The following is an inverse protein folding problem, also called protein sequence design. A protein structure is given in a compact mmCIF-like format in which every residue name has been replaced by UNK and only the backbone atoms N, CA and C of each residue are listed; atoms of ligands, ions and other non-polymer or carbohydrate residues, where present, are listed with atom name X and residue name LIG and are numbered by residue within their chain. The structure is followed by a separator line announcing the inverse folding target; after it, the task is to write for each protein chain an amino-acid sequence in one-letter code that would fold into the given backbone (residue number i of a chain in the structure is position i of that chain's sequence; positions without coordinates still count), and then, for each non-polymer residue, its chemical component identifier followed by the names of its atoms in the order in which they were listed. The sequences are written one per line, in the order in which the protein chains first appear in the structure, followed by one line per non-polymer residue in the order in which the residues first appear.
data_IF_418352276025
#
_entry.id   IF_418352276025
#
_cell.length_a   1.000
_cell.length_b   1.000
_cell.length_c   1.000
_cell.angle_alpha   90.00
_cell.angle_beta   90.00
_cell.angle_gamma   90.00
#
_symmetry.space_group_name_H-M   'P 1'
#
loop_
_entity.id
_entity.type
_entity.pdbx_description
1 polymer ?
#
# COMPACT_ATOMS: atom_id res chain seq x y z
N UNK A 1 54.65 0.53 24.09
CA UNK A 1 53.79 -0.33 23.54
C UNK A 1 54.05 -1.41 22.94
N UNK A 2 53.92 -2.65 23.85
CA UNK A 2 54.22 -4.16 22.76
C UNK A 2 53.48 -4.07 21.74
N UNK A 3 54.18 -4.42 20.06
CA UNK A 3 53.43 -4.50 19.03
C UNK A 3 52.46 -5.62 19.23
N UNK A 4 52.84 -6.59 19.96
CA UNK A 4 51.69 -7.64 20.17
C UNK A 4 50.20 -7.05 20.49
N UNK A 5 50.41 -6.07 21.45
CA UNK A 5 49.27 -5.66 22.26
C UNK A 5 48.10 -4.45 20.89
N UNK A 6 48.68 -4.03 20.55
CA UNK A 6 48.23 -3.10 18.91
C UNK A 6 47.31 -3.82 18.20
N UNK A 7 48.39 -5.25 17.46
CA UNK A 7 47.58 -6.21 16.41
C UNK A 7 46.86 -7.04 17.30
N UNK A 8 46.28 -7.52 18.72
CA UNK A 8 45.40 -8.03 19.62
C UNK A 8 44.18 -7.10 19.23
N UNK A 9 44.44 -5.78 19.74
CA UNK A 9 43.22 -5.36 19.51
C UNK A 9 42.91 -4.63 18.52
N UNK A 10 43.55 -4.81 17.37
CA UNK A 10 43.01 -4.52 15.92
C UNK A 10 42.76 -5.89 15.24
N UNK A 11 42.96 -6.80 15.79
CA UNK A 11 42.03 -7.98 15.56
C UNK A 11 41.04 -7.97 16.10
N UNK A 12 40.99 -8.05 17.43
CA UNK A 12 39.13 -7.60 18.22
C UNK A 12 38.37 -6.77 18.07
N UNK A 13 38.82 -5.70 17.45
CA UNK A 13 37.90 -4.66 16.76
C UNK A 13 37.50 -4.91 15.63
N UNK A 14 38.19 -6.05 14.57
CA UNK A 14 37.83 -5.92 13.42
C UNK A 14 36.56 -7.77 13.68
N UNK A 15 36.69 -8.06 14.65
CA UNK A 15 35.95 -9.12 14.75
C UNK A 15 34.63 -8.83 15.27
N UNK A 16 34.91 -7.72 16.62
CA UNK A 16 33.61 -6.85 16.55
C UNK A 16 33.05 -6.71 15.90
N UNK A 17 33.39 -5.45 14.83
CA UNK A 17 32.80 -4.57 13.51
C UNK A 17 32.31 -5.83 12.59
N UNK A 18 32.83 -7.12 12.47
CA UNK A 18 32.42 -8.17 11.32
C UNK A 18 31.06 -8.50 12.15
N UNK A 19 30.96 -8.88 13.15
CA UNK A 19 29.52 -9.49 13.79
C UNK A 19 28.71 -8.14 13.80
N UNK A 20 29.16 -6.98 14.42
CA UNK A 20 27.83 -5.78 14.16
C UNK A 20 27.65 -5.66 13.04
N UNK A 21 28.85 -5.48 11.75
CA UNK A 21 28.24 -5.47 10.01
C UNK A 21 27.16 -6.74 9.98
N UNK A 22 27.34 -8.05 10.67
CA UNK A 22 26.80 -9.27 10.44
C UNK A 22 25.57 -8.58 10.52
N UNK A 23 24.81 -8.13 12.06
CA UNK A 23 23.77 -8.03 12.95
C UNK A 23 22.80 -6.77 12.19
N UNK A 24 23.51 -5.83 11.83
CA UNK A 24 22.85 -4.51 11.19
C UNK A 24 22.31 -4.79 9.60
N UNK A 25 23.53 -6.18 9.21
CA UNK A 25 22.85 -6.32 7.74
C UNK A 25 21.48 -7.06 7.76
N UNK A 26 21.35 -8.10 9.06
CA UNK A 26 20.23 -8.75 9.08
C UNK A 26 18.84 -7.84 9.36
N UNK A 27 19.23 -7.21 10.38
CA UNK A 27 18.46 -5.89 10.64
C UNK A 27 17.62 -5.02 9.44
N UNK A 28 18.83 -4.63 8.63
CA UNK A 28 18.59 -3.97 7.43
C UNK A 28 17.79 -4.95 6.09
N UNK A 29 17.72 -6.12 6.16
CA UNK A 29 17.19 -7.32 5.26
C UNK A 29 15.72 -7.66 5.87
N UNK A 30 15.58 -7.75 7.23
CA UNK A 30 13.99 -7.31 7.82
C UNK A 30 13.60 -6.25 7.42
N UNK A 31 14.09 -5.35 7.76
CA UNK A 31 13.45 -3.77 7.61
C UNK A 31 13.21 -3.60 6.25
N UNK A 32 13.50 -4.32 5.02
CA UNK A 32 13.56 -4.41 3.39
C UNK A 32 12.56 -5.00 3.12
N UNK A 33 12.33 -5.98 3.84
CA UNK A 33 11.16 -6.72 3.67
C UNK A 33 9.83 -6.56 4.14
N UNK A 34 9.69 -5.63 5.43
CA UNK A 34 8.92 -5.21 6.07
C UNK A 34 8.41 -3.98 5.10
N UNK A 35 9.21 -3.47 4.50
CA UNK A 35 9.11 -2.05 3.60
C UNK A 35 8.17 -2.80 2.50
N UNK A 36 8.76 -3.91 1.59
CA UNK A 36 7.82 -4.31 0.66
C UNK A 36 6.64 -4.55 0.94
N UNK A 37 6.64 -5.63 2.16
CA UNK A 37 4.75 -5.74 2.82
C UNK A 37 4.09 -4.93 2.74
N UNK A 38 4.65 -3.47 3.37
CA UNK A 38 4.01 -2.68 3.49
C UNK A 38 3.41 -1.56 1.97
N UNK A 39 4.04 -1.96 1.19
CA UNK A 39 3.59 -1.13 -0.53
C UNK A 39 2.84 -2.69 -1.04
N UNK A 40 3.04 -3.80 -0.65
CA UNK A 40 2.47 -4.34 -1.64
C UNK A 40 0.75 -4.35 -0.53
N UNK A 41 0.81 -4.04 0.33
CA UNK A 41 -0.55 -4.39 1.15
C UNK A 41 -1.05 -2.56 0.84
N UNK A 42 -0.19 -1.32 0.60
CA UNK A 42 -1.10 -0.43 -0.42
C UNK A 42 -1.60 -0.82 -1.43
N UNK A 43 -1.02 -1.85 -2.51
CA UNK A 43 -1.80 -1.71 -3.63
C UNK A 43 -2.64 -2.94 -3.48
N UNK A 44 -3.00 -3.65 -2.53
CA UNK A 44 -4.33 -4.08 -2.49
C UNK A 44 -5.07 -3.47 -1.73
N UNK A 45 -4.93 -2.62 -0.87
CA UNK A 45 -6.04 -1.52 -0.78
C UNK A 45 -6.70 -1.00 -1.58
N UNK A 46 -5.63 -0.11 -2.11
CA UNK A 46 -5.99 0.84 -3.56
C UNK A 46 -6.88 -0.31 -4.72
N UNK A 47 -6.10 -1.76 -5.10
CA UNK A 47 -7.50 -2.06 -5.84
C UNK A 47 -8.81 -2.55 -5.25
N UNK A 48 -8.76 -2.93 -4.05
CA UNK A 48 -10.05 -3.31 -3.48
C UNK A 48 -10.61 -1.95 -3.35
N UNK A 49 -10.35 -0.95 -3.21
CA UNK A 49 -11.23 0.18 -3.04
C UNK A 49 -11.56 0.99 -4.33
N UNK A 50 -10.91 0.95 -5.17
CA UNK A 50 -10.98 1.04 -6.95
C UNK A 50 -12.54 0.07 -6.89
N UNK A 51 -11.99 -1.41 -6.94
CA UNK A 51 -12.87 -2.29 -7.21
C UNK A 51 -14.45 -2.17 -6.56
N UNK A 52 -14.37 -1.88 -5.69
CA UNK A 52 -15.66 -1.43 -4.66
C UNK A 52 -16.62 0.04 -5.21
N UNK A 53 -15.33 0.93 -5.37
CA UNK A 53 -15.94 2.35 -6.35
C UNK A 53 -16.45 1.87 -7.48
N UNK A 54 -15.98 1.17 -8.24
CA UNK A 54 -16.97 0.71 -9.56
C UNK A 54 -18.16 -0.12 -9.48
N UNK A 55 -18.22 -1.09 -8.51
CA UNK A 55 -19.36 -2.24 -8.68
C UNK A 55 -20.54 -0.98 -8.03
N UNK A 56 -19.96 -0.19 -6.67
CA UNK A 56 -21.16 0.66 -6.26
C UNK A 56 -21.63 1.14 -7.42
N UNK A 57 -21.01 2.18 -7.88
CA UNK A 57 -21.64 3.13 -9.36
C UNK A 57 -21.89 2.35 -10.46
N UNK A 58 -21.51 1.30 -10.56
CA UNK A 58 -22.07 0.48 -12.31
C UNK A 58 -23.35 0.61 -11.90
N UNK A 59 -24.45 0.56 -11.42
CA UNK A 59 -26.06 -0.26 -10.88
C UNK A 59 -26.29 1.24 -11.31
N UNK A 60 -26.09 2.66 -10.87
CA UNK A 60 -26.60 3.75 -11.02
C UNK A 60 -26.53 4.28 -12.40
N UNK A 61 -25.11 4.39 -12.84
CA UNK A 61 -24.98 4.59 -14.40
C UNK A 61 -25.41 3.73 -15.71
N UNK A 62 -25.79 2.32 -15.20
CA UNK A 62 -26.92 1.44 -15.88
C UNK A 62 -27.70 1.72 -15.82
N UNK A 63 -28.55 2.25 -15.05
CA UNK A 63 -30.20 2.62 -14.75
C UNK A 63 -30.37 3.92 -15.45
N UNK A 64 -29.34 5.13 -15.31
CA UNK A 64 -29.30 6.07 -15.95
C UNK A 64 -29.64 6.39 -17.87
N UNK A 65 -28.16 5.45 -17.87
CA UNK A 65 -27.94 5.29 -19.50
C UNK A 65 -29.21 4.68 -19.88
N UNK A 66 -30.11 3.46 -19.24
CA UNK A 66 -31.15 2.69 -19.80
C UNK A 66 -32.36 3.79 -20.01
N UNK A 67 -32.41 4.85 -18.93
CA UNK A 67 -33.59 5.47 -19.29
C UNK A 67 -33.60 6.51 -20.04
N UNK A 68 -32.46 7.21 -20.86
CA UNK A 68 -32.03 7.67 -21.66
C UNK A 68 -32.13 6.85 -22.89
N UNK A 69 -31.18 5.78 -22.82
CA UNK A 69 -31.43 4.88 -24.67
C UNK A 69 -32.21 4.17 -24.80
N UNK A 70 -32.97 3.30 -23.97
CA UNK A 70 -33.73 3.05 -23.98
C UNK A 70 -33.60 1.21 -24.35
N UNK A 71 -31.75 1.20 -24.41
CA UNK A 71 -31.44 0.23 -25.06
C UNK A 71 -31.74 -1.44 -23.96
N UNK A 72 -31.94 -2.48 -24.64
CA UNK A 72 -31.94 -3.66 -24.15
C UNK A 72 -30.80 -4.49 -23.34
N UNK A 73 -29.77 -4.24 -24.23
CA UNK A 73 -28.39 -4.31 -23.83
C UNK A 73 -28.30 -3.67 -22.46
N UNK A 74 -28.77 -2.37 -21.83
CA UNK A 74 -28.36 -1.50 -21.47
C UNK A 74 -28.99 -2.18 -20.12
N UNK A 75 -30.44 -2.67 -20.20
CA UNK A 75 -31.26 -3.18 -19.51
C UNK A 75 -30.91 -4.73 -18.62
N UNK A 76 -30.02 -5.05 -19.89
CA UNK A 76 -29.77 -7.08 -19.10
C UNK A 76 -28.20 -6.40 -18.59
N UNK A 77 -27.52 -5.95 -18.86
CA UNK A 77 -26.24 -5.32 -18.06
C UNK A 77 -26.92 -4.50 -16.58
N UNK A 78 -28.13 -3.96 -16.60
CA UNK A 78 -28.72 -3.21 -14.94
C UNK A 78 -28.56 -4.59 -14.72
N UNK A 79 -29.94 -5.67 -14.91
CA UNK A 79 -30.32 -6.95 -14.25
C UNK A 79 -28.99 -7.48 -14.21
N UNK A 80 -28.18 -7.56 -14.59
CA UNK A 80 -26.93 -8.46 -13.92
C UNK A 80 -26.09 -7.56 -13.15
N UNK A 81 -26.17 -6.44 -12.89
CA UNK A 81 -25.49 -5.75 -11.67
C UNK A 81 -26.10 -5.86 -10.35
N UNK A 82 -26.95 -6.58 -10.44
CA UNK A 82 -27.50 -7.02 -8.58
C UNK A 82 -26.51 -7.61 -8.03
N UNK A 83 -25.82 -8.65 -8.89
CA UNK A 83 -24.56 -9.34 -8.19
C UNK A 83 -23.42 -8.52 -7.64
N UNK A 84 -23.12 -7.20 -8.50
CA UNK A 84 -22.59 -6.23 -7.41
C UNK A 84 -22.43 -6.30 -6.00
N UNK A 85 -23.60 -5.60 -6.03
CA UNK A 85 -23.41 -6.07 -3.97
C UNK A 85 -23.19 -7.42 -3.44
N UNK A 86 -23.65 -8.29 -3.89
CA UNK A 86 -22.44 -9.59 -3.25
C UNK A 86 -21.13 -9.69 -3.14
N UNK A 87 -20.72 -8.89 -4.31
CA UNK A 87 -19.44 -8.62 -4.85
C UNK A 87 -18.47 -7.79 -3.87
N UNK A 88 -19.46 -6.71 -3.30
CA UNK A 88 -18.94 -5.57 -2.51
C UNK A 88 -18.77 -6.39 -1.33
N UNK A 89 -19.71 -7.38 -0.61
CA UNK A 89 -19.59 -7.49 0.39
C UNK A 89 -18.13 -8.79 0.28
N UNK A 90 -18.12 -9.04 -0.13
CA UNK A 90 -17.06 -10.18 -0.62
C UNK A 90 -15.65 -9.53 -0.22
N UNK A 91 -15.61 -8.32 -1.15
CA UNK A 91 -14.64 -7.32 -1.07
C UNK A 91 -14.39 -6.70 0.31
N UNK A 92 -15.64 -5.97 1.02
CA UNK A 92 -15.18 -6.01 2.64
C UNK A 92 -14.59 -6.62 3.23
N UNK A 93 -14.62 -7.99 2.91
CA UNK A 93 -13.99 -9.30 4.39
C UNK A 93 -12.69 -8.92 3.34
N UNK A 94 -12.07 -8.99 2.15
CA UNK A 94 -10.64 -8.70 1.78
C UNK A 94 -10.42 -7.50 2.24
N UNK A 95 -10.74 -6.29 2.40
CA UNK A 95 -10.35 -5.11 2.99
C UNK A 95 -9.77 -5.97 4.27
N UNK A 96 -11.05 -6.13 5.14
CA UNK A 96 -10.34 -6.51 6.73
C UNK A 96 -9.24 -7.31 6.83
N UNK A 97 -9.59 -8.49 6.18
CA UNK A 97 -8.25 -9.45 6.09
C UNK A 97 -7.10 -8.97 5.48
N UNK A 98 -6.71 -7.84 5.12
CA UNK A 98 -5.70 -7.33 4.62
C UNK A 98 -5.42 -5.71 5.52
N UNK A 99 -6.67 -6.13 6.83
CA UNK A 99 -6.25 -5.22 7.87
C UNK A 99 -6.72 -3.57 8.21
N UNK A 100 -7.98 -3.63 7.10
CA UNK A 100 -9.03 -2.58 7.14
C UNK A 100 -9.52 -2.54 8.64
N UNK A 101 -9.89 -1.19 9.19
CA UNK A 101 -10.55 -1.42 11.04
C UNK A 101 -11.86 -1.70 10.22
N UNK A 102 -12.41 -1.76 11.84
CA UNK A 102 -13.83 -2.01 11.73
C UNK A 102 -14.48 -0.39 11.48
N UNK A 103 -13.32 0.73 12.30
CA UNK A 103 -14.66 1.89 11.96
C UNK A 103 -14.03 2.45 10.15
N UNK A 104 -12.91 2.27 9.55
CA UNK A 104 -12.72 2.19 8.39
C UNK A 104 -14.26 1.85 7.76
N UNK A 105 -14.16 0.47 7.76
CA UNK A 105 -15.00 -0.29 7.17
C UNK A 105 -16.88 0.30 7.21
N UNK A 106 -17.11 0.70 8.55
CA UNK A 106 -18.08 1.51 8.74
C UNK A 106 -18.29 2.99 7.74
N UNK A 107 -17.92 3.22 7.96
CA UNK A 107 -17.91 4.64 6.36
C UNK A 107 -17.90 4.06 5.09
N UNK A 108 -17.36 3.45 4.66
CA UNK A 108 -17.43 2.11 3.46
C UNK A 108 -18.94 1.85 3.23
N UNK A 109 -19.38 1.06 4.55
CA UNK A 109 -20.46 0.61 4.78
C UNK A 109 -22.20 1.38 4.04
N UNK A 110 -21.50 2.89 4.67
CA UNK A 110 -22.36 3.86 4.83
C UNK A 110 -22.79 3.82 3.63
N UNK A 111 -21.49 4.14 3.03
CA UNK A 111 -21.92 4.40 1.51
C UNK A 111 -22.56 3.54 0.83
N UNK A 112 -21.87 2.55 0.54
CA UNK A 112 -22.81 1.61 0.00
C UNK A 112 -24.29 1.19 0.30
N UNK A 113 -24.91 1.65 1.63
CA UNK A 113 -26.58 1.45 1.72
C UNK A 113 -26.71 2.07 1.42
N UNK A 114 -25.89 3.59 1.22
CA UNK A 114 -26.88 4.96 0.46
C UNK A 114 -27.10 4.18 -0.55
N UNK A 115 -26.62 4.23 -1.49
CA UNK A 115 -26.49 2.87 -2.89
C UNK A 115 -27.27 2.25 -3.12
N UNK A 116 -27.45 1.49 -2.00
CA UNK A 116 -28.51 0.38 -1.90
C UNK A 116 -30.08 0.54 -1.91
N UNK A 117 -29.70 1.89 -0.77
CA UNK A 117 -31.43 2.45 -1.08
C UNK A 117 -31.86 3.46 -2.36
N UNK A 118 -30.73 4.12 -2.99
CA UNK A 118 -31.13 4.47 -4.28
C UNK A 118 -31.77 3.12 -5.76
N UNK A 119 -31.75 2.18 -5.23
CA UNK A 119 -31.95 0.94 -6.11
C UNK A 119 -33.44 0.98 -6.14
N UNK A 120 -34.06 1.13 -4.89
CA UNK A 120 -35.89 1.69 -5.07
C UNK A 120 -36.29 2.49 -5.93
N UNK A 121 -35.60 3.69 -6.23
CA UNK A 121 -35.52 4.59 -6.83
C UNK A 121 -35.33 4.52 -8.50
N UNK A 122 -34.44 3.59 -8.51
CA UNK A 122 -33.50 2.85 -10.13
C UNK A 122 -35.16 2.02 -10.43
N UNK A 123 -35.46 0.94 -9.85
CA UNK A 123 -36.32 -0.01 -10.02
C UNK A 123 -37.89 1.38 -10.32
N UNK A 124 -38.06 1.91 -9.44
CA UNK A 124 -39.30 2.95 -9.89
C UNK A 124 -39.18 3.76 -11.07
N UNK A 125 -38.09 4.21 -11.44
CA UNK A 125 -37.73 5.04 -12.35
C UNK A 125 -37.91 3.82 -13.80
N UNK A 126 -37.54 2.55 -13.80
CA UNK A 126 -37.78 1.25 -15.01
C UNK A 126 -39.20 1.27 -14.84
N UNK A 127 -39.62 0.85 -13.92
CA UNK A 127 -41.36 1.04 -13.98
C UNK A 127 -42.03 2.18 -15.05
N UNK A 128 -41.87 3.01 -14.37
CA UNK A 128 -41.85 4.35 -14.93
C UNK A 128 -41.70 4.34 -16.70
N UNK A 129 -40.72 3.90 -16.91
CA UNK A 129 -40.40 3.72 -18.72
C UNK A 129 -41.21 2.61 -18.94
N UNK A 130 -41.49 1.26 -18.10
CA UNK A 130 -42.08 0.35 -19.28
C UNK A 130 -43.65 1.04 -18.99
N UNK A 131 -44.44 1.86 -18.01
CA UNK A 131 -45.69 2.65 -18.66
C UNK A 131 -45.88 3.68 -19.87
N UNK A 132 -44.76 3.99 -19.73
CA UNK A 132 -44.61 4.87 -21.18
C UNK A 132 -44.48 6.67 -20.57
N UNK A 133 -44.01 6.66 -18.74
CA UNK A 133 -43.99 7.72 -18.46
C UNK A 133 -42.39 8.12 -18.28
N UNK A 134 -41.78 8.29 -19.72
CA UNK A 134 -40.60 8.74 -20.09
C UNK A 134 -40.08 10.04 -18.91
N UNK A 135 -40.03 11.38 -18.97
CA UNK A 135 -40.34 12.32 -18.64
C UNK A 135 -40.15 11.98 -16.73
N UNK A 136 -40.69 11.45 -16.50
CA UNK A 136 -40.90 10.95 -14.81
C UNK A 136 -39.73 10.05 -14.29
N UNK A 137 -39.56 8.75 -15.29
CA UNK A 137 -38.62 8.28 -15.07
C UNK A 137 -37.07 8.96 -15.01
N UNK A 138 -36.93 9.71 -16.09
CA UNK A 138 -35.30 11.01 -16.10
C UNK A 138 -35.71 11.60 -14.83
N UNK A 139 -36.73 12.42 -14.26
CA UNK A 139 -36.77 13.03 -13.27
C UNK A 139 -36.49 12.51 -12.07
N UNK A 140 -36.70 11.25 -12.08
CA UNK A 140 -36.24 10.39 -10.36
C UNK A 140 -34.85 10.21 -10.24
N UNK A 141 -34.16 9.81 -11.62
CA UNK A 141 -32.62 9.48 -11.70
C UNK A 141 -31.72 10.53 -11.80
N UNK A 142 -32.13 12.07 -12.77
CA UNK A 142 -31.53 13.10 -12.69
C UNK A 142 -32.25 14.36 -11.71
N UNK A 143 -32.93 13.76 -11.11
CA UNK A 143 -33.65 14.89 -9.99
C UNK A 143 -32.67 14.89 -9.09
N UNK A 144 -32.69 16.18 -8.66
CA UNK A 144 -32.00 16.75 -7.47
C UNK A 144 -31.76 15.90 -5.66
N UNK A 145 -32.94 15.32 -5.34
CA UNK A 145 -32.76 13.88 -4.56
C UNK A 145 -31.79 13.10 -4.97
N UNK A 146 -31.95 12.54 -5.74
CA UNK A 146 -30.95 11.53 -6.53
C UNK A 146 -29.74 11.90 -6.50
N UNK A 147 -29.61 12.79 -7.09
CA UNK A 147 -28.14 13.55 -7.26
C UNK A 147 -27.62 13.39 -6.02
N UNK A 148 -28.78 14.59 -4.58
CA UNK A 148 -28.02 14.45 -3.67
C UNK A 148 -27.41 13.34 -2.67
N UNK A 149 -28.43 12.09 -2.83
CA UNK A 149 -28.09 11.08 -2.37
C UNK A 149 -26.96 10.12 -2.76
N UNK A 150 -26.36 10.40 -4.03
CA UNK A 150 -25.28 10.24 -5.02
C UNK A 150 -24.35 10.78 -4.42
N UNK A 151 -23.96 11.89 -4.41
CA UNK A 151 -23.11 13.05 -3.53
C UNK A 151 -22.73 12.60 -1.81
N UNK A 152 -24.03 12.18 -1.52
CA UNK A 152 -23.78 11.91 -0.17
C UNK A 152 -23.09 10.86 -0.36
N UNK A 153 -23.30 9.25 -0.74
CA UNK A 153 -22.60 8.17 -0.57
C UNK A 153 -21.15 8.51 -1.39
N UNK A 154 -20.95 8.90 -2.32
CA UNK A 154 -19.65 9.47 -2.85
C UNK A 154 -18.75 9.96 -1.58
N UNK A 155 -19.36 10.91 -1.11
CA UNK A 155 -18.35 11.84 0.33
C UNK A 155 -18.28 10.86 1.20
N UNK A 156 -19.10 9.60 1.53
CA UNK A 156 -18.38 8.64 2.61
C UNK A 156 -17.56 7.60 2.18
N UNK A 157 -17.10 7.27 1.00
CA UNK A 157 -16.57 6.38 0.18
C UNK A 157 -15.07 6.85 0.02
N UNK A 158 -15.29 8.84 -0.08
CA UNK A 158 -13.97 9.43 -0.35
C UNK A 158 -13.39 9.08 1.33
N UNK A 159 -14.08 9.30 2.05
CA UNK A 159 -13.78 10.14 3.49
C UNK A 159 -13.10 8.49 4.18
N UNK A 160 -13.60 7.47 4.00
CA UNK A 160 -13.17 6.21 4.28
C UNK A 160 -11.59 5.97 2.84
N UNK A 161 -11.72 6.38 1.85
CA UNK A 161 -9.93 6.54 1.45
C UNK A 161 -9.30 7.60 1.71
N UNK A 162 -9.53 8.59 1.99
CA UNK A 162 -8.92 9.62 2.72
C UNK A 162 -7.97 8.90 4.32
N UNK A 163 -9.07 8.44 5.12
CA UNK A 163 -8.54 7.60 6.40
C UNK A 163 -7.76 6.76 6.24
N UNK A 164 -8.08 5.48 5.04
CA UNK A 164 -7.53 4.60 4.71
C UNK A 164 -5.71 4.93 4.22
N UNK A 165 -5.60 6.23 3.44
CA UNK A 165 -5.01 6.11 2.49
C UNK A 165 -3.38 7.22 3.63
N UNK A 166 -4.08 8.09 4.50
CA UNK A 166 -3.18 8.52 5.46
C UNK A 166 -2.93 7.42 6.37
N UNK A 167 -3.39 6.68 6.80
CA UNK A 167 -3.09 5.29 7.50
C UNK A 167 -1.55 4.46 6.45
N UNK A 168 -2.02 4.15 5.66
CA UNK A 168 -1.14 3.11 4.73
C UNK A 168 -0.02 3.76 4.53
N UNK A 169 -0.32 5.25 3.94
CA UNK A 169 1.01 5.74 3.53
C UNK A 169 1.76 6.24 4.40
N UNK A 170 1.43 6.25 5.43
CA UNK A 170 2.29 6.49 7.14
C UNK A 170 2.78 5.25 7.48
N UNK A 171 2.37 3.92 6.94
CA UNK A 171 2.84 3.17 7.54
C UNK A 171 3.99 2.52 6.79
N UNK A 172 4.04 3.51 5.24
CA UNK A 172 4.82 2.55 4.42
C UNK A 172 5.63 3.68 4.14
N UNK A 173 5.65 4.98 4.90
CA UNK A 173 6.56 6.06 5.21
C UNK A 173 7.54 5.64 6.06
N UNK A 174 7.10 5.57 7.06
CA UNK A 174 7.63 4.71 8.39
C UNK A 174 8.74 3.74 8.20
N UNK A 175 8.35 2.27 7.37
CA UNK A 175 8.71 1.31 6.93
C UNK A 175 10.19 1.86 6.27
N UNK A 176 9.56 2.88 5.32
CA UNK A 176 10.65 3.35 4.10
C UNK A 176 12.00 3.85 4.74
N UNK A 177 11.11 5.08 5.57
CA UNK A 177 12.39 5.40 6.46
C UNK A 177 13.02 4.46 7.48
N UNK A 178 12.83 3.35 8.31
CA UNK A 178 13.43 2.79 9.02
C UNK A 178 14.73 1.87 7.95
N UNK A 179 13.99 1.33 6.79
CA UNK A 179 14.32 0.49 5.84
C UNK A 179 16.60 0.84 5.17
N UNK A 180 15.70 2.88 4.93
CA UNK A 180 16.92 3.17 4.64
C UNK A 180 17.87 3.85 5.54
N UNK A 181 17.41 3.74 7.19
CA UNK A 181 18.05 3.99 8.21
C UNK A 181 19.16 3.06 7.82
N UNK A 182 18.45 2.06 7.82
CA UNK A 182 19.54 0.23 8.39
C UNK A 182 20.04 0.16 7.37
N UNK A 183 19.97 0.55 6.35
CA UNK A 183 20.80 -0.13 5.04
C UNK A 183 22.18 1.35 5.02
N UNK A 184 21.45 2.22 5.09
CA UNK A 184 22.62 3.39 5.27
C UNK A 184 23.86 3.08 6.43
N UNK A 185 23.24 2.46 7.85
CA UNK A 185 24.22 2.46 8.76
C UNK A 185 24.86 0.62 8.16
N UNK A 186 24.03 0.16 7.60
CA UNK A 186 24.98 -1.53 6.82
C UNK A 186 25.71 -0.56 5.82
N UNK A 187 25.96 0.11 4.88
CA UNK A 187 26.36 0.16 4.18
C UNK A 187 27.90 0.95 4.49
N UNK A 188 27.75 1.90 5.61
CA UNK A 188 28.85 2.42 6.62
C UNK A 188 29.57 1.56 7.73
N UNK A 189 28.99 0.46 8.30
CA UNK A 189 29.62 -0.55 8.89
C UNK A 189 30.46 -0.95 7.81
N UNK A 190 30.19 -1.86 6.76
CA UNK A 190 30.70 -2.40 6.14
C UNK A 190 32.28 -1.72 5.60
N UNK A 191 31.91 -0.18 5.29
CA UNK A 191 33.23 0.12 4.07
C UNK A 191 33.67 0.64 5.21
N UNK A 192 33.64 0.96 7.01
CA UNK A 192 34.26 1.06 7.79
C UNK A 192 35.48 -0.50 8.28
N UNK A 193 34.77 -1.45 7.91
CA UNK A 193 35.69 -3.02 8.45
C UNK A 193 36.38 -2.83 7.17
N UNK A 194 35.76 -2.45 6.04
CA UNK A 194 37.00 -2.60 4.93
C UNK A 194 37.89 -1.55 4.96
N UNK A 195 38.33 -0.58 5.57
CA UNK A 195 39.29 0.21 5.97
C UNK A 195 39.77 -0.03 6.35
N UNK A 196 39.19 -0.50 8.12
CA UNK A 196 40.19 -1.20 8.64
C UNK A 196 40.87 -2.42 8.44
N UNK A 197 40.39 -2.96 7.50
CA UNK A 197 41.48 -4.34 7.39
C UNK A 197 42.23 -4.03 6.49
N UNK A 198 41.71 -3.09 5.42
CA UNK A 198 43.29 -2.85 4.80
C UNK A 198 44.09 -1.93 5.42
N UNK A 199 43.74 -1.29 6.37
CA UNK A 199 45.04 -0.46 7.27
C UNK A 199 45.77 -1.45 8.18
N UNK A 200 44.96 -2.58 8.80
CA UNK A 200 45.66 -3.72 9.42
C UNK A 200 46.85 -4.61 8.75
N UNK A 201 46.50 -4.34 7.03
CA UNK A 201 47.07 -5.34 6.05
C UNK A 201 48.51 -4.84 5.75
N UNK A 202 47.96 -3.38 5.68
CA UNK A 202 49.32 -2.44 4.93
C UNK A 202 50.19 -2.38 6.15
N UNK A 203 49.62 -2.07 7.24
CA UNK A 203 51.01 -2.08 8.48
C UNK A 203 51.67 -3.28 8.26
N UNK A 204 50.80 -4.38 8.16
CA UNK A 204 51.65 -6.03 8.79
C UNK A 204 52.60 -6.09 7.44
N UNK A 205 52.24 -5.91 6.41
CA UNK A 205 53.22 -5.62 4.84
C UNK A 205 54.08 -4.85 5.16
N UNK A 206 54.41 -3.56 5.66
CA UNK A 206 55.33 -2.70 5.56
C UNK A 206 56.24 -3.04 6.64
N UNK A 207 55.56 -3.63 7.65
CA UNK A 207 56.58 -3.88 9.02
C UNK A 207 57.19 -5.55 8.51
N UNK A 208 56.73 -6.29 8.34
CA UNK A 208 57.01 -7.99 8.10
C UNK A 208 57.83 -7.95 6.65
N UNK A 209 57.37 -7.51 6.15
CA UNK A 209 57.83 -7.57 4.52
C UNK A 209 58.77 -6.27 3.81
N UNK A 210 58.37 -5.12 4.14
CA UNK A 210 59.17 -4.32 3.57
C UNK A 210 60.52 -3.66 4.09
N UNK A 211 60.39 -4.19 5.82
CA UNK A 211 61.70 -3.23 6.74
C UNK A 211 62.77 -4.46 6.62
N UNK A 212 62.47 -6.10 6.70
CA UNK A 212 63.52 -6.69 6.69
C UNK A 212 64.21 -6.93 5.30
N UNK A 213 63.83 -6.58 4.14
CA UNK A 213 64.13 -6.65 3.21
C UNK A 213 65.13 -5.62 2.44
N UNK A 214 64.28 -4.07 3.03
CA UNK A 214 65.38 -3.35 3.22
C UNK A 214 66.80 -3.14 3.99
N UNK A 215 66.93 -4.28 5.23
CA UNK A 215 68.03 -4.18 5.91
C UNK A 215 69.37 -5.42 5.54
N UNK A 216 68.61 -6.31 4.35
CA UNK A 216 69.23 -7.17 3.58
C UNK A 216 70.13 -6.48 2.70
N UNK A 217 69.48 -5.38 1.95
CA UNK A 217 70.16 -4.75 0.85
C UNK A 217 71.05 -3.84 1.15
N UNK A 218 71.60 -3.59 2.69
CA UNK A 218 72.01 -2.71 3.01
C UNK A 218 73.79 -3.66 4.05
#
# INVERSE_FOLDING_TARGET
MRIATITNWAYGATVCLTIASGIIMLLASNADTAERQAVEQRQRFDQLTEDVETDAWAQSDLARLYVIKKDPQTLKEYNQSENYLKNIEIRLEKLRDNGASDDELSLLREGIKIIDELQDEQQTALASLERGEDAQAVALLYGQPYEQELDRAQNQIDHFRQILDKRVIGSVKDATKKSKALRTASELTVGLTALLFLFVLGFILKRRVLRPVVRLSD
#
